data_IF_459237485061
#
_entry.id   IF_459237485061
#
_cell.length_a   1.000
_cell.length_b   1.000
_cell.length_c   1.000
_cell.angle_alpha   90.00
_cell.angle_beta   90.00
_cell.angle_gamma   90.00
#
_symmetry.space_group_name_H-M   'P 1'
#
loop_
_entity.id
_entity.type
_entity.pdbx_description
1 polymer ?
#
# COMPACT_ATOMS: atom_id res chain seq x y z
N UNK A 1 9.79 14.63 -18.14
CA UNK A 1 8.97 14.13 -19.29
C UNK A 1 9.68 12.53 -19.28
N UNK A 2 8.84 11.87 -18.74
CA UNK A 2 9.46 10.08 -18.47
C UNK A 2 9.24 9.55 -19.80
N UNK A 3 10.38 9.27 -20.27
CA UNK A 3 10.11 8.19 -21.56
C UNK A 3 9.29 6.87 -20.90
N UNK A 4 8.21 7.00 -22.11
CA UNK A 4 7.41 5.98 -21.74
C UNK A 4 8.31 4.67 -22.20
N UNK A 5 8.33 3.74 -21.40
CA UNK A 5 9.02 2.63 -21.75
C UNK A 5 8.25 1.52 -22.38
N UNK A 6 9.01 1.02 -23.32
CA UNK A 6 8.67 0.07 -24.41
C UNK A 6 7.74 -0.94 -23.55
N UNK A 7 6.52 -1.31 -24.49
CA UNK A 7 6.31 -2.16 -23.88
C UNK A 7 7.09 -3.50 -23.77
N UNK A 8 6.57 -4.31 -22.81
CA UNK A 8 7.45 -5.35 -22.33
C UNK A 8 6.94 -6.67 -23.26
N UNK A 9 7.84 -6.90 -24.41
CA UNK A 9 7.33 -7.81 -25.66
C UNK A 9 7.53 -9.07 -25.06
N UNK A 10 6.54 -9.77 -24.58
CA UNK A 10 6.03 -11.38 -24.99
C UNK A 10 5.75 -11.86 -22.93
N UNK A 11 5.94 -10.78 -22.14
CA UNK A 11 5.46 -10.77 -20.93
C UNK A 11 3.75 -10.78 -20.28
N UNK A 12 3.07 -11.64 -19.97
CA UNK A 12 1.74 -11.46 -19.50
C UNK A 12 1.67 -11.12 -18.56
N UNK A 13 0.98 -9.63 -18.01
CA UNK A 13 0.48 -9.42 -16.96
C UNK A 13 -0.77 -9.77 -16.23
N UNK A 14 -0.68 -10.15 -15.35
CA UNK A 14 -2.05 -10.18 -14.04
C UNK A 14 -2.14 -9.16 -13.40
N UNK A 15 -3.42 -9.29 -12.36
CA UNK A 15 -3.76 -8.55 -11.70
C UNK A 15 -4.73 -8.86 -10.90
N UNK A 16 -4.71 -8.98 -9.00
CA UNK A 16 -5.55 -9.37 -8.57
C UNK A 16 -5.97 -8.81 -7.29
N UNK A 17 -6.66 -8.06 -6.73
CA UNK A 17 -7.24 -7.30 -5.92
C UNK A 17 -7.61 -6.02 -6.61
N UNK A 18 -8.67 -5.86 -6.97
CA UNK A 18 -9.15 -4.64 -8.03
C UNK A 18 -10.14 -3.47 -7.07
N UNK A 19 -9.15 -3.05 -6.00
CA UNK A 19 -9.63 -2.23 -5.04
C UNK A 19 -9.73 -0.77 -5.46
N UNK A 20 -9.44 -0.16 -4.12
CA UNK A 20 -9.02 1.51 -4.45
C UNK A 20 -7.72 1.75 -5.13
N UNK A 21 -6.86 0.74 -4.73
CA UNK A 21 -5.44 0.63 -5.42
C UNK A 21 -5.38 0.02 -6.52
N UNK A 22 -5.93 -1.51 -6.55
CA UNK A 22 -5.31 -2.22 -7.47
C UNK A 22 -6.07 -2.02 -8.62
N UNK A 23 -7.52 -1.21 -8.90
CA UNK A 23 -8.41 -1.03 -9.90
C UNK A 23 -7.47 -0.11 -10.67
N UNK A 24 -6.85 1.31 -10.33
CA UNK A 24 -6.34 2.35 -10.74
C UNK A 24 -4.94 1.48 -11.63
N UNK A 25 -4.36 0.82 -10.89
CA UNK A 25 -3.06 0.05 -11.02
C UNK A 25 -3.14 -0.67 -12.47
N UNK A 26 -4.12 -1.91 -12.32
CA UNK A 26 -4.67 -2.76 -13.46
C UNK A 26 -4.95 -1.47 -14.96
N UNK A 27 -5.49 -0.32 -14.63
CA UNK A 27 -5.81 0.42 -15.71
C UNK A 27 -4.21 0.89 -16.22
N UNK A 28 -3.69 1.20 -15.53
CA UNK A 28 -2.10 1.40 -15.80
C UNK A 28 -0.99 0.65 -16.54
N UNK A 29 -1.14 -0.95 -16.04
CA UNK A 29 -0.47 -1.86 -16.44
C UNK A 29 -1.13 -2.32 -18.00
N UNK A 30 -2.87 -2.23 -18.22
CA UNK A 30 -3.37 -2.14 -19.18
C UNK A 30 -2.57 -1.25 -20.69
N UNK A 31 -2.86 0.29 -20.18
CA UNK A 31 -2.35 1.07 -21.14
C UNK A 31 -0.96 1.30 -21.17
N UNK A 32 -0.19 0.20 -20.33
CA UNK A 32 1.69 0.41 -20.68
C UNK A 32 1.69 -0.54 -21.22
N UNK A 33 1.10 -1.94 -21.11
CA UNK A 33 1.39 -3.12 -21.82
C UNK A 33 0.86 -3.63 -23.28
N UNK A 34 -0.40 -2.61 -23.17
CA UNK A 34 -1.27 -3.07 -24.05
C UNK A 34 -2.24 -4.12 -23.54
N UNK A 35 -1.98 -4.68 -22.25
CA UNK A 35 -3.18 -5.06 -21.75
C UNK A 35 -2.81 -5.96 -20.38
N UNK A 36 -3.35 -6.39 -19.86
CA UNK A 36 -3.52 -6.82 -18.28
C UNK A 36 -4.43 -7.99 -18.24
N UNK A 37 -4.14 -9.01 -17.61
CA UNK A 37 -5.38 -10.55 -17.56
C UNK A 37 -5.66 -10.06 -15.60
N UNK A 38 -7.15 -9.90 -15.59
CA UNK A 38 -7.73 -9.72 -13.92
C UNK A 38 -8.62 -10.81 -13.72
N UNK A 39 -8.83 -11.30 -12.36
CA UNK A 39 -9.61 -12.01 -11.77
C UNK A 39 -10.05 -11.00 -10.82
N UNK A 40 -11.80 -11.13 -10.34
CA UNK A 40 -12.09 -10.58 -9.78
C UNK A 40 -13.40 -11.42 -9.09
N UNK A 41 -13.81 -11.16 -7.88
CA UNK A 41 -15.05 -11.45 -7.11
C UNK A 41 -16.50 -10.90 -8.09
N UNK A 42 -16.59 -10.32 -8.92
CA UNK A 42 -17.39 -9.24 -9.78
C UNK A 42 -17.16 -9.34 -11.19
N UNK A 43 -17.92 -8.93 -12.12
CA UNK A 43 -17.97 -8.39 -13.32
C UNK A 43 -17.25 -7.09 -13.11
N UNK A 44 -15.98 -6.71 -13.99
CA UNK A 44 -15.27 -5.15 -14.07
C UNK A 44 -15.59 -4.67 -15.26
N UNK A 45 -16.55 -4.97 -15.63
CA UNK A 45 -16.81 -3.97 -17.14
C UNK A 45 -16.27 -2.58 -17.67
N UNK A 46 -15.81 -2.10 -16.64
CA UNK A 46 -14.92 -0.33 -16.19
C UNK A 46 -13.56 -1.18 -16.77
N UNK A 47 -12.74 -2.09 -16.12
CA UNK A 47 -11.57 -2.44 -16.64
C UNK A 47 -11.08 -2.62 -18.02
N UNK A 48 -12.09 -3.74 -18.04
CA UNK A 48 -12.36 -4.78 -19.42
C UNK A 48 -12.72 -3.32 -20.67
N UNK A 49 -13.20 -2.16 -20.73
CA UNK A 49 -13.63 -1.23 -21.15
C UNK A 49 -12.12 -0.17 -21.10
N UNK A 50 -11.26 -0.44 -20.40
CA UNK A 50 -10.07 0.41 -20.36
C UNK A 50 -8.62 -0.79 -20.87
N UNK A 51 -8.88 -2.07 -21.40
CA UNK A 51 -8.26 -3.11 -22.34
C UNK A 51 -7.68 -4.09 -21.28
N UNK A 52 -8.35 -4.68 -19.99
CA UNK A 52 -8.28 -5.82 -19.70
C UNK A 52 -8.96 -6.77 -19.85
N UNK A 53 -8.19 -8.44 -19.61
CA UNK A 53 -9.04 -9.43 -19.88
C UNK A 53 -8.99 -10.12 -18.78
N UNK A 54 -10.54 -10.12 -18.29
CA UNK A 54 -10.91 -10.84 -17.04
C UNK A 54 -10.99 -12.49 -17.63
N UNK A 55 -10.87 -13.00 -16.55
CA UNK A 55 -10.90 -14.37 -16.22
C UNK A 55 -12.10 -15.14 -14.91
N UNK A 56 -12.43 -16.02 -15.47
CA UNK A 56 -13.59 -16.16 -14.36
C UNK A 56 -12.64 -16.96 -12.60
N UNK A 57 -11.35 -16.79 -12.86
CA UNK A 57 -10.86 -17.49 -11.64
C UNK A 57 -9.45 -17.37 -11.83
N UNK A 58 -8.75 -17.61 -10.62
CA UNK A 58 -7.12 -17.41 -10.31
C UNK A 58 -6.34 -18.67 -11.43
N UNK A 59 -7.04 -19.95 -11.57
CA UNK A 59 -6.27 -20.92 -12.30
C UNK A 59 -6.34 -20.48 -13.53
N UNK A 60 -7.62 -20.08 -14.61
CA UNK A 60 -7.34 -19.80 -15.87
C UNK A 60 -6.39 -18.29 -15.96
N UNK A 61 -6.65 -17.48 -14.96
CA UNK A 61 -5.30 -16.28 -14.95
C UNK A 61 -4.18 -16.75 -14.80
N UNK A 62 -3.62 -17.77 -14.27
CA UNK A 62 -1.95 -18.08 -14.00
C UNK A 62 -1.79 -18.93 -15.03
N UNK A 63 -3.24 -19.37 -15.97
CA UNK A 63 -2.26 -20.28 -17.13
C UNK A 63 -2.01 -19.49 -18.55
N UNK A 64 -1.86 -18.18 -18.11
CA UNK A 64 -1.57 -17.50 -19.22
C UNK A 64 -0.65 -16.15 -18.54
N UNK A 65 -0.17 -15.92 -17.51
CA UNK A 65 0.33 -15.00 -16.94
C UNK A 65 1.89 -15.36 -16.59
N UNK A 66 2.62 -14.54 -16.57
CA UNK A 66 3.91 -14.64 -16.37
C UNK A 66 4.61 -14.02 -15.21
N UNK A 67 3.75 -12.70 -14.61
CA UNK A 67 3.54 -11.66 -13.74
C UNK A 67 2.22 -11.68 -13.32
N UNK A 68 2.13 -11.67 -11.54
CA UNK A 68 0.77 -11.41 -11.10
C UNK A 68 1.00 -10.40 -10.05
N UNK A 69 0.36 -9.31 -10.28
CA UNK A 69 0.31 -8.25 -9.10
C UNK A 69 -0.68 -8.44 -8.25
N UNK A 70 -0.27 -8.63 -6.81
CA UNK A 70 -1.90 -8.84 -5.91
C UNK A 70 -1.82 -7.71 -4.47
N UNK A 71 -2.75 -7.46 -5.33
CA UNK A 71 -2.92 -6.03 -4.56
C UNK A 71 -4.15 -6.15 -3.42
N UNK A 72 -4.24 -6.90 -2.08
CA UNK A 72 -4.94 -7.26 -1.24
C UNK A 72 -4.95 -6.83 -0.10
N UNK A 73 -5.64 -7.33 0.55
CA UNK A 73 -5.45 -5.97 2.31
C UNK A 73 -4.39 -6.85 2.99
N UNK A 74 -3.70 -8.29 3.06
CA UNK A 74 -2.76 -8.67 3.69
C UNK A 74 -2.32 -10.42 3.03
N UNK A 75 -1.52 -10.71 3.70
CA UNK A 75 -0.99 -11.99 3.19
C UNK A 75 -2.15 -12.79 3.54
N UNK A 76 -3.36 -13.40 4.29
CA UNK A 76 -4.22 -14.16 3.81
C UNK A 76 -4.95 -13.89 3.06
N UNK A 77 -5.42 -13.29 2.32
CA UNK A 77 -6.32 -13.56 1.18
C UNK A 77 -5.23 -13.43 0.00
N UNK A 78 -4.14 -13.65 0.15
CA UNK A 78 -2.64 -13.83 -1.17
C UNK A 78 -2.98 -15.43 -0.58
N UNK A 79 -3.08 -16.22 0.35
CA UNK A 79 -3.14 -17.40 0.36
C UNK A 79 -4.16 -18.04 0.38
N UNK A 80 -5.51 -17.07 0.37
CA UNK A 80 -6.73 -17.29 -0.35
C UNK A 80 -6.87 -17.52 -1.60
N UNK A 81 -6.35 -16.72 -2.67
CA UNK A 81 -5.74 -16.98 -4.11
C UNK A 81 -5.09 -17.80 -4.64
N UNK A 82 -3.91 -18.17 -3.64
CA UNK A 82 -3.11 -19.06 -3.90
C UNK A 82 -3.98 -20.44 -3.70
N UNK A 83 -4.48 -20.98 -2.75
CA UNK A 83 -5.13 -21.88 -2.97
C UNK A 83 -5.88 -22.00 -3.86
N UNK A 84 -6.43 -20.89 -4.65
CA UNK A 84 -8.07 -20.85 -5.50
C UNK A 84 -7.44 -21.27 -6.71
N UNK A 85 -6.28 -21.52 -6.77
CA UNK A 85 -5.76 -22.54 -8.19
C UNK A 85 -4.95 -21.12 -8.85
N UNK A 86 -4.23 -20.41 -8.25
CA UNK A 86 -3.52 -19.51 -8.92
C UNK A 86 -1.55 -20.39 -8.88
N UNK A 87 -1.68 -21.11 -8.45
CA UNK A 87 -0.39 -22.77 -8.32
C UNK A 87 -0.88 -23.00 -9.31
N UNK A 88 -1.69 -23.44 -10.23
CA UNK A 88 -2.33 -24.91 -10.51
C UNK A 88 -1.23 -25.30 -12.05
N UNK A 89 -1.15 -23.81 -12.43
CA UNK A 89 -0.53 -23.93 -13.86
C UNK A 89 1.14 -24.90 -13.72
N UNK A 90 1.90 -25.06 -14.52
CA UNK A 90 3.17 -25.28 -14.62
C UNK A 90 4.05 -24.67 -14.96
N UNK A 91 3.51 -23.03 -15.50
CA UNK A 91 4.65 -22.07 -16.03
C UNK A 91 5.06 -21.95 -15.15
N UNK A 92 6.93 -20.99 -15.42
CA UNK A 92 7.42 -19.89 -14.01
C UNK A 92 6.05 -18.67 -13.95
N UNK A 93 6.66 -18.51 -12.74
CA UNK A 93 4.91 -17.56 -12.18
C UNK A 93 6.18 -16.58 -11.57
N UNK A 94 5.68 -15.15 -11.66
CA UNK A 94 6.34 -13.76 -11.04
C UNK A 94 5.62 -13.55 -10.10
N UNK A 95 5.34 -13.99 -8.61
CA UNK A 95 4.11 -13.24 -7.63
C UNK A 95 4.67 -11.98 -7.19
N UNK A 96 4.01 -10.51 -7.57
CA UNK A 96 4.20 -9.19 -7.12
C UNK A 96 3.72 -9.02 -5.71
N UNK A 97 3.32 -9.26 -4.70
CA UNK A 97 3.29 -8.67 -3.06
C UNK A 97 3.34 -6.95 -3.21
N UNK A 98 2.36 -6.60 -3.65
CA UNK A 98 1.78 -5.13 -3.37
C UNK A 98 1.15 -4.92 -2.36
N UNK A 99 0.27 -5.64 -1.65
CA UNK A 99 -0.45 -5.56 -0.14
C UNK A 99 1.00 -5.09 0.84
N UNK A 100 0.66 -4.04 1.73
CA UNK A 100 1.54 -3.66 2.89
C UNK A 100 1.31 -4.96 3.56
N UNK A 101 2.04 -5.82 4.04
CA UNK A 101 2.55 -7.07 4.93
C UNK A 101 3.70 -7.21 5.88
N UNK A 102 3.93 -8.30 6.81
CA UNK A 102 4.91 -8.79 7.86
C UNK A 102 6.03 -9.02 6.33
N UNK A 103 7.44 -8.43 6.52
CA UNK A 103 8.42 -8.53 5.76
C UNK A 103 9.19 -10.10 6.15
N UNK A 104 8.99 -10.34 7.77
CA UNK A 104 9.09 -11.99 7.87
C UNK A 104 7.81 -13.26 6.98
N UNK A 105 6.73 -12.67 7.09
CA UNK A 105 5.76 -13.21 6.56
C UNK A 105 6.02 -13.58 5.18
N UNK A 106 6.16 -12.64 4.32
CA UNK A 106 6.47 -12.44 3.05
C UNK A 106 7.81 -13.12 2.36
N UNK A 107 8.77 -13.59 3.18
CA UNK A 107 10.02 -14.02 3.65
C UNK A 107 9.47 -15.68 3.66
N UNK A 108 8.57 -16.35 4.42
CA UNK A 108 7.75 -17.42 4.98
C UNK A 108 7.26 -17.84 3.58
N UNK A 109 6.59 -16.91 3.46
CA UNK A 109 5.83 -17.51 1.61
C UNK A 109 6.51 -17.90 0.80
N UNK A 110 7.57 -16.71 0.32
CA UNK A 110 8.38 -17.61 -0.77
C UNK A 110 9.07 -18.89 -0.48
N UNK A 111 9.82 -18.76 0.81
CA UNK A 111 10.51 -19.91 1.43
C UNK A 111 9.38 -21.54 0.68
N UNK A 112 7.97 -21.09 1.51
CA UNK A 112 7.40 -21.90 1.39
C UNK A 112 6.73 -22.51 -0.60
N UNK A 113 6.62 -21.74 -0.85
CA UNK A 113 6.40 -21.64 -2.39
C UNK A 113 7.86 -22.24 -3.31
N UNK A 114 8.69 -21.55 -3.32
CA UNK A 114 9.92 -22.32 -3.44
C UNK A 114 10.04 -23.82 -3.33
N UNK A 115 9.83 -24.59 -2.18
CA UNK A 115 9.61 -25.80 -1.79
C UNK A 115 8.48 -26.76 -2.51
N UNK A 116 7.05 -26.26 -2.44
CA UNK A 116 6.23 -26.46 -3.10
C UNK A 116 5.97 -26.57 -4.28
N UNK A 117 6.85 -25.68 -4.89
CA UNK A 117 6.80 -25.54 -6.83
C UNK A 117 8.47 -25.70 -7.78
N UNK A 118 9.28 -26.43 -6.52
CA UNK A 118 10.31 -26.35 -6.89
C UNK A 118 11.30 -25.39 -7.60
N UNK A 119 10.78 -23.82 -7.03
CA UNK A 119 11.77 -22.95 -7.78
C UNK A 119 10.33 -22.41 -9.27
N UNK A 120 9.28 -22.80 -8.93
CA UNK A 120 8.50 -22.42 -10.70
C UNK A 120 8.08 -20.74 -10.22
N UNK A 121 6.93 -21.18 -8.79
CA UNK A 121 7.15 -19.62 -8.18
C UNK A 121 8.25 -18.87 -7.81
N UNK A 122 8.16 -17.46 -8.05
CA UNK A 122 9.33 -16.65 -7.09
C UNK A 122 8.36 -15.38 -6.45
N UNK A 123 8.81 -15.11 -5.70
CA UNK A 123 8.11 -13.16 -5.03
C UNK A 123 9.18 -12.10 -5.25
N UNK A 124 8.62 -11.20 -5.57
CA UNK A 124 8.95 -9.65 -5.13
C UNK A 124 8.12 -9.21 -4.33
N UNK A 125 8.25 -8.74 -2.87
CA UNK A 125 7.66 -7.29 -2.40
C UNK A 125 7.60 -6.54 -2.95
N UNK A 126 6.78 -5.48 -3.17
CA UNK A 126 6.72 -4.63 -4.23
C UNK A 126 5.11 -3.68 -3.18
N UNK A 127 5.16 -2.87 -1.77
CA UNK A 127 4.12 -2.31 -1.36
C UNK A 127 4.71 -0.92 -2.01
N UNK A 128 3.43 -0.33 -2.13
CA UNK A 128 3.53 1.04 -2.30
C UNK A 128 2.42 2.09 -1.67
N UNK A 129 3.46 3.35 -1.75
CA UNK A 129 2.90 4.85 -1.48
C UNK A 129 2.66 5.89 -2.30
N UNK A 130 1.75 6.54 -1.73
CA UNK A 130 0.99 7.59 -2.65
C UNK A 130 -0.39 7.66 -2.37
N UNK A 131 -1.14 6.68 -1.76
CA UNK A 131 -2.92 6.57 -1.80
C UNK A 131 -3.65 6.44 -3.10
N UNK A 132 -4.63 6.63 -2.74
CA UNK A 132 -5.82 6.77 -4.02
C UNK A 132 -5.43 7.71 -4.97
N UNK A 133 -4.91 9.14 -4.52
CA UNK A 133 -4.37 9.92 -5.81
C UNK A 133 -3.08 9.55 -6.39
N UNK A 134 -2.35 8.65 -5.98
CA UNK A 134 -1.22 8.68 -6.81
C UNK A 134 -1.63 7.04 -7.36
N UNK A 135 -2.29 6.10 -6.70
CA UNK A 135 -2.90 5.27 -7.64
C UNK A 135 -3.43 5.98 -9.23
N UNK A 136 -4.23 6.38 -8.93
CA UNK A 136 -4.83 6.75 -10.27
C UNK A 136 -4.05 7.67 -10.91
N UNK A 137 -2.90 8.42 -10.68
CA UNK A 137 -2.27 9.54 -11.16
C UNK A 137 -1.06 8.90 -12.06
N UNK A 138 -0.66 7.59 -11.41
CA UNK A 138 0.26 6.59 -11.74
C UNK A 138 1.68 7.17 -11.26
N UNK A 139 1.55 7.84 -10.10
CA UNK A 139 2.68 8.59 -9.57
C UNK A 139 3.04 7.91 -8.32
N UNK A 140 2.74 6.27 -8.01
CA UNK A 140 3.30 5.69 -6.57
C UNK A 140 4.33 5.42 -6.34
N UNK A 141 5.47 5.81 -5.18
CA UNK A 141 6.54 5.14 -4.62
C UNK A 141 6.42 3.84 -4.34
N UNK A 142 7.03 3.18 -5.76
CA UNK A 142 6.82 1.24 -5.19
C UNK A 142 8.45 0.49 -5.08
N UNK A 143 8.05 0.03 -3.45
CA UNK A 143 9.18 -0.24 -2.95
C UNK A 143 9.56 -1.26 -2.89
N UNK A 144 10.71 -1.92 -3.60
CA UNK A 144 10.64 -3.78 -4.24
C UNK A 144 11.74 -4.66 -3.56
N UNK A 145 11.58 -5.16 -2.76
CA UNK A 145 12.89 -6.73 -2.26
C UNK A 145 12.53 -7.52 -2.88
N UNK A 146 13.80 -8.14 -3.30
CA UNK A 146 13.59 -9.58 -4.00
C UNK A 146 15.22 -9.68 -4.75
N UNK A 147 15.40 -10.85 -5.76
CA UNK A 147 16.24 -11.03 -6.64
C UNK A 147 16.02 -10.09 -7.20
N UNK A 148 17.54 -9.92 -8.05
CA UNK A 148 17.37 -8.59 -8.76
C UNK A 148 16.93 -8.50 -10.27
N UNK A 149 17.06 -9.95 -10.69
CA UNK A 149 16.48 -10.14 -12.04
C UNK A 149 14.89 -10.00 -12.08
N UNK A 150 14.94 -10.20 -10.73
CA UNK A 150 12.94 -10.77 -10.44
C UNK A 150 12.45 -9.25 -10.39
N UNK A 151 13.03 -8.08 -9.52
CA UNK A 151 13.07 -6.94 -9.33
C UNK A 151 13.08 -6.32 -10.74
N UNK A 152 14.28 -6.33 -11.23
CA UNK A 152 13.88 -5.90 -12.97
C UNK A 152 13.22 -6.07 -13.54
N UNK A 153 12.20 -7.74 -13.61
CA UNK A 153 11.61 -7.62 -14.29
C UNK A 153 9.99 -6.86 -13.61
N UNK A 154 9.99 -6.54 -12.41
CA UNK A 154 9.12 -6.22 -11.83
C UNK A 154 9.24 -4.52 -11.68
N UNK A 155 9.99 -3.82 -12.14
CA UNK A 155 10.04 -2.77 -12.34
C UNK A 155 9.60 -2.01 -13.22
N UNK A 156 9.59 -3.35 -14.77
CA UNK A 156 9.85 -2.95 -15.96
C UNK A 156 7.99 -3.06 -16.72
N UNK A 157 7.16 -3.86 -15.19
CA UNK A 157 5.81 -4.37 -15.21
C UNK A 157 5.65 -3.39 -14.59
N UNK A 158 5.62 -2.37 -13.67
CA UNK A 158 5.10 -1.81 -12.81
C UNK A 158 5.48 -0.19 -12.53
N UNK A 159 6.46 -0.03 -14.00
CA UNK A 159 6.99 1.37 -14.77
C UNK A 159 5.84 2.33 -14.92
N UNK A 160 4.33 1.74 -15.55
CA UNK A 160 2.94 2.17 -15.75
C UNK A 160 2.51 2.69 -14.27
N UNK A 161 1.95 2.13 -13.62
CA UNK A 161 1.88 2.84 -12.22
C UNK A 161 2.87 3.77 -11.24
N UNK A 162 4.03 3.67 -11.76
CA UNK A 162 4.93 4.92 -10.82
C UNK A 162 6.21 4.85 -10.83
N UNK A 163 7.07 4.65 -10.02
CA UNK A 163 8.40 4.64 -9.63
C UNK A 163 8.73 3.29 -9.32
N UNK A 164 9.42 2.34 -9.41
CA UNK A 164 9.52 0.88 -8.63
C UNK A 164 11.38 1.56 -8.81
N UNK A 165 11.52 0.62 -7.26
CA UNK A 165 13.03 0.70 -6.79
C UNK A 165 13.14 -0.47 -5.75
N UNK A 166 14.02 -0.96 -6.53
CA UNK A 166 14.45 -2.31 -5.18
C UNK A 166 15.50 -1.84 -4.64
N UNK A 167 15.24 -2.16 -3.33
CA UNK A 167 15.78 -1.92 -1.80
C UNK A 167 16.32 -2.78 -1.29
N UNK A 168 16.49 -3.94 -1.63
CA UNK A 168 17.25 -5.22 -1.06
C UNK A 168 16.74 -6.12 -1.48
N UNK A 169 17.17 -7.47 -0.83
CA UNK A 169 16.78 -8.54 -0.48
C UNK A 169 15.19 -8.62 -0.41
N UNK A 170 14.34 -9.99 -0.22
CA UNK A 170 13.15 -10.24 -0.23
C UNK A 170 12.85 -9.50 1.05
N UNK A 171 11.53 -8.94 1.72
CA UNK A 171 11.02 -8.22 2.77
C UNK A 171 11.63 -6.61 2.78
N UNK A 172 12.57 -6.05 1.94
CA UNK A 172 13.59 -4.97 2.04
C UNK A 172 12.46 -3.67 1.53
N UNK A 173 11.18 -3.64 0.55
CA UNK A 173 10.09 -3.42 0.43
C UNK A 173 8.86 -3.28 1.54
N UNK A 174 8.86 -4.32 2.32
CA UNK A 174 8.03 -3.73 2.99
C UNK A 174 8.52 -3.39 4.38
N UNK A 175 10.01 -3.78 4.82
CA UNK A 175 10.59 -2.88 5.66
C UNK A 175 10.38 -1.26 5.34
N UNK A 176 11.01 -0.76 4.02
CA UNK A 176 10.59 0.46 3.78
C UNK A 176 9.55 0.77 4.20
N UNK A 177 8.48 0.26 3.72
CA UNK A 177 6.76 0.37 3.45
C UNK A 177 7.14 0.45 4.99
N UNK A 178 7.18 -0.42 6.11
CA UNK A 178 7.20 0.22 7.46
C UNK A 178 7.50 1.38 8.23
N UNK A 179 8.85 1.47 7.47
CA UNK A 179 9.19 3.11 8.10
C UNK A 179 8.45 3.88 7.42
N UNK A 180 8.09 3.80 6.03
CA UNK A 180 7.11 5.02 5.54
C UNK A 180 5.79 5.44 6.52
N UNK A 181 5.18 4.29 6.93
CA UNK A 181 4.05 4.30 7.56
C UNK A 181 4.21 4.75 8.91
N UNK A 182 5.57 4.77 9.35
CA UNK A 182 6.01 4.96 11.21
C UNK A 182 5.77 6.63 10.88
N UNK A 183 6.47 7.15 10.25
CA UNK A 183 6.55 8.46 9.51
C UNK A 183 5.11 8.98 8.96
N UNK A 184 4.20 8.27 8.59
CA UNK A 184 2.99 8.82 8.00
C UNK A 184 2.08 9.01 9.54
N UNK A 185 2.13 8.06 10.45
CA UNK A 185 1.64 7.77 11.40
C UNK A 185 1.72 8.60 12.20
N UNK A 186 3.23 8.85 12.07
CA UNK A 186 3.58 10.08 13.65
C UNK A 186 3.21 11.28 13.19
N UNK A 187 3.34 12.04 11.66
CA UNK A 187 3.06 13.19 10.80
C UNK A 187 1.17 13.41 11.57
N UNK A 188 0.10 12.28 10.70
CA UNK A 188 -1.15 12.95 11.48
C UNK A 188 -1.06 12.70 12.55
N UNK A 189 -0.85 12.23 13.76
CA UNK A 189 -0.62 12.14 15.08
C UNK A 189 -0.66 13.54 15.41
N UNK A 190 0.32 14.03 15.05
CA UNK A 190 1.41 15.35 15.32
C UNK A 190 0.50 16.06 14.93
N UNK A 191 -0.25 16.56 13.67
CA UNK A 191 -1.01 17.50 12.99
C UNK A 191 -2.26 17.48 13.81
N UNK A 192 -2.96 16.14 14.12
CA UNK A 192 -4.46 16.22 14.38
C UNK A 192 -3.98 16.85 15.80
N UNK A 193 -3.29 16.05 17.08
CA UNK A 193 -2.80 17.18 17.70
C UNK A 193 -2.91 18.98 18.14
N UNK A 194 -1.47 19.64 16.90
CA UNK A 194 -1.43 20.15 16.92
C UNK A 194 -2.60 21.03 15.96
N UNK A 195 -3.98 21.03 15.74
CA UNK A 195 -4.65 21.14 14.99
C UNK A 195 -5.74 21.86 16.26
N UNK A 196 -5.76 20.46 17.53
CA UNK A 196 -7.38 20.51 18.68
C UNK A 196 -6.06 21.98 19.21
N UNK A 197 -4.95 21.97 19.66
CA UNK A 197 -4.00 22.94 20.42
C UNK A 197 -3.70 24.31 19.59
N UNK A 198 -4.09 24.55 18.84
CA UNK A 198 -4.60 25.97 18.06
C UNK A 198 -5.74 26.32 17.80
N UNK A 199 -7.01 25.50 17.48
CA UNK A 199 -8.40 25.71 17.97
C UNK A 199 -8.87 26.11 19.01
N UNK A 200 -8.15 25.49 20.33
CA UNK A 200 -8.50 25.54 21.39
C UNK A 200 -7.75 26.71 21.96
N UNK A 201 -6.86 27.44 21.42
CA UNK A 201 -6.13 28.44 21.45
C UNK A 201 -6.97 30.36 20.84
N UNK A 202 -7.99 29.40 19.81
CA UNK A 202 -8.64 30.63 19.53
C UNK A 202 -7.82 31.03 17.69
N UNK A 203 -6.65 29.98 17.73
CA UNK A 203 -5.85 30.12 16.44
C UNK A 203 -6.73 29.92 14.81
N UNK A 204 -6.71 30.50 14.13
CA UNK A 204 -7.51 30.79 13.00
C UNK A 204 -6.38 29.60 11.90
N UNK A 205 -7.37 28.48 11.98
CA UNK A 205 -6.70 27.12 11.43
C UNK A 205 -6.17 27.30 9.93
N UNK A 206 -6.58 27.20 9.15
CA UNK A 206 -6.57 27.51 7.62
C UNK A 206 -5.24 28.54 7.34
N UNK A 207 -5.42 29.78 8.30
CA UNK A 207 -3.52 30.64 8.24
C UNK A 207 -2.94 30.02 8.51
N UNK A 208 -2.56 29.20 9.99
CA UNK A 208 -1.85 28.86 10.23
C UNK A 208 -1.31 27.42 9.77
N UNK A 209 -2.29 26.48 9.31
CA UNK A 209 -1.45 26.03 8.39
C UNK A 209 -0.91 26.45 7.26
N UNK A 210 -1.42 27.42 6.19
CA UNK A 210 -0.91 27.92 5.02
C UNK A 210 0.40 28.68 5.34
N UNK A 211 0.61 29.00 6.82
CA UNK A 211 1.92 30.01 7.23
C UNK A 211 3.16 28.32 7.51
N UNK A 212 2.44 27.35 8.43
CA UNK A 212 3.43 26.48 8.41
C UNK A 212 3.87 25.34 7.32
N UNK A 213 2.55 25.26 6.20
CA UNK A 213 3.17 24.38 5.54
C UNK A 213 3.91 25.51 4.43
N UNK A 214 4.60 26.30 4.85
CA UNK A 214 6.00 26.62 3.85
C UNK A 214 7.03 26.49 4.64
N UNK A 215 7.54 25.89 5.91
CA UNK A 215 8.02 25.76 6.87
C UNK A 215 8.46 24.16 7.40
N UNK A 216 9.26 24.32 7.95
CA UNK A 216 10.01 22.33 8.35
C UNK A 216 8.52 21.23 8.85
N UNK A 217 7.05 22.14 9.02
CA UNK A 217 6.16 21.56 8.93
C UNK A 217 5.68 20.94 8.16
N UNK A 218 5.87 21.66 6.73
CA UNK A 218 5.45 20.73 5.44
C UNK A 218 5.62 19.45 5.29
N UNK A 219 4.48 18.93 4.53
CA UNK A 219 4.74 17.80 4.19
C UNK A 219 3.65 17.63 2.82
N UNK A 220 3.81 16.24 2.20
CA UNK A 220 2.86 15.96 1.32
C UNK A 220 0.92 15.58 1.92
N UNK A 221 1.68 14.60 3.02
CA UNK A 221 0.18 14.79 4.14
C UNK A 221 -0.53 15.72 4.55
N UNK A 222 0.40 16.94 5.12
CA UNK A 222 -0.23 18.55 5.55
C UNK A 222 -0.68 18.55 4.09
N UNK A 223 -0.62 18.61 2.49
CA UNK A 223 -1.05 19.42 2.03
C UNK A 223 -2.43 18.74 1.64
N UNK A 224 -2.47 16.91 1.33
CA UNK A 224 -3.83 16.40 0.74
C UNK A 224 -4.64 16.49 2.40
N UNK A 225 -4.11 16.80 3.44
CA UNK A 225 -5.12 16.86 4.67
C UNK A 225 -5.81 17.93 5.15
N UNK A 226 -4.79 19.07 4.73
CA UNK A 226 -5.16 20.38 5.60
C UNK A 226 -6.94 20.53 5.77
N UNK A 227 -7.25 20.23 4.25
CA UNK A 227 -9.02 20.59 4.59
C UNK A 227 -9.91 20.12 5.57
N UNK A 228 -9.50 18.63 5.15
CA UNK A 228 -9.85 17.34 6.50
C UNK A 228 -10.00 18.35 7.97
N UNK A 229 -8.03 18.35 8.52
CA UNK A 229 -7.59 19.18 9.62
C UNK A 229 -8.56 20.25 9.98
N UNK A 230 -8.63 21.54 9.32
CA UNK A 230 -9.16 22.50 9.03
C UNK A 230 -10.99 22.30 9.33
N UNK A 231 -11.51 21.62 8.28
CA UNK A 231 -13.21 21.13 8.42
C UNK A 231 -13.37 20.62 9.75
N UNK A 232 -12.81 19.54 10.39
CA UNK A 232 -13.19 18.31 10.72
C UNK A 232 -13.80 16.78 10.18
N UNK A 233 -13.57 17.12 8.64
CA UNK A 233 -14.24 16.41 7.81
C UNK A 233 -13.57 14.64 7.74
N UNK A 234 -14.05 13.91 8.77
CA UNK A 234 -13.11 12.65 8.52
C UNK A 234 -13.42 11.74 7.19
N UNK A 235 -14.39 11.91 6.78
CA UNK A 235 -15.10 11.19 5.44
C UNK A 235 -13.66 9.93 4.88
N UNK A 236 -14.44 8.62 4.59
CA UNK A 236 -13.11 7.72 4.56
C UNK A 236 -12.35 8.24 3.37
N UNK A 237 -10.91 7.85 3.04
CA UNK A 237 -10.34 7.87 2.05
C UNK A 237 -9.07 7.41 2.44
N UNK A 238 -8.21 7.45 3.20
CA UNK A 238 -6.91 6.74 3.99
C UNK A 238 -7.70 6.36 5.06
N UNK A 239 -8.11 5.34 5.48
CA UNK A 239 -8.74 4.67 7.25
C UNK A 239 -7.77 4.48 7.79
N UNK A 240 -7.88 4.72 8.63
CA UNK A 240 -7.00 4.66 10.52
C UNK A 240 -6.73 3.43 10.63
N UNK A 241 -7.66 2.48 10.46
CA UNK A 241 -7.70 0.84 10.47
C UNK A 241 -6.23 0.54 9.99
N UNK A 242 -6.10 0.78 8.44
CA UNK A 242 -5.17 0.31 8.00
C UNK A 242 -3.89 0.72 8.30
N UNK A 243 -3.61 2.16 8.79
CA UNK A 243 -2.69 2.66 9.57
C UNK A 243 -2.25 1.53 10.72
N UNK A 244 -3.10 1.80 11.37
CA UNK A 244 -3.29 0.11 12.76
C UNK A 244 -2.35 -0.71 12.39
N UNK A 245 -3.32 -1.34 11.43
CA UNK A 245 -2.17 -2.84 10.70
C UNK A 245 -0.44 -2.66 10.49
N UNK A 246 -0.56 -1.15 9.48
CA UNK A 246 0.68 -1.35 9.06
C UNK A 246 2.02 -0.95 10.40
N UNK A 247 1.72 -0.01 11.63
CA UNK A 247 2.04 -0.30 12.53
C UNK A 247 2.53 -1.45 12.82
N UNK A 248 1.57 -2.38 12.92
CA UNK A 248 2.22 -3.43 13.87
C UNK A 248 2.78 -4.34 12.73
N UNK A 249 2.81 -4.02 11.72
CA UNK A 249 4.18 -4.69 10.93
C UNK A 249 5.11 -3.76 11.31
N UNK A 250 5.36 -2.64 11.39
CA UNK A 250 6.52 -1.88 11.56
C UNK A 250 7.16 -1.83 13.39
N UNK A 251 6.22 -2.86 14.06
CA UNK A 251 6.53 -3.42 15.08
C UNK A 251 7.12 -4.68 15.31
N UNK A 252 6.92 -5.76 13.92
CA UNK A 252 7.55 -6.66 13.92
C UNK A 252 8.77 -6.43 12.91
N UNK A 253 8.69 -5.35 12.55
CA UNK A 253 10.10 -5.05 11.94
C UNK A 253 10.93 -4.81 13.28
N UNK A 254 10.41 -3.96 14.07
CA UNK A 254 11.81 -3.64 15.21
C UNK A 254 11.90 -4.66 16.11
N UNK A 255 11.26 -5.45 16.40
CA UNK A 255 11.55 -6.55 17.18
C UNK A 255 12.35 -7.82 16.61
N UNK A 256 12.41 -7.73 14.88
CA UNK A 256 12.87 -8.66 14.23
C UNK A 256 14.29 -7.86 13.96
N UNK A 257 14.52 -6.78 14.26
CA UNK A 257 15.97 -6.08 14.33
C UNK A 257 16.79 -5.88 15.27
N UNK A 258 15.77 -5.58 16.78
CA UNK A 258 16.17 -5.57 17.90
C UNK A 258 16.45 -4.09 17.97
N UNK A 259 15.17 -3.11 17.65
CA UNK A 259 15.17 -1.81 17.71
C UNK A 259 14.92 -1.13 18.61
N UNK A 260 14.68 -0.79 19.54
CA UNK A 260 14.22 -0.09 20.83
C UNK A 260 13.46 1.35 20.09
N UNK A 261 11.94 1.09 19.42
CA UNK A 261 11.24 2.56 19.15
C UNK A 261 10.76 3.20 20.16
N UNK A 262 11.03 4.61 20.67
CA UNK A 262 10.26 4.88 21.27
C UNK A 262 9.03 5.66 20.72
N UNK A 263 8.94 6.43 19.56
CA UNK A 263 7.64 6.39 19.26
C UNK A 263 6.40 5.55 18.64
N UNK A 264 6.88 4.66 18.13
CA UNK A 264 5.96 3.09 17.63
C UNK A 264 5.29 2.99 18.46
N UNK A 265 5.55 2.73 19.63
CA UNK A 265 4.56 2.09 20.51
C UNK A 265 3.43 3.05 21.42
N UNK A 266 4.00 4.44 21.20
CA UNK A 266 2.77 5.05 21.88
C UNK A 266 1.99 5.49 20.38
N UNK A 267 2.15 5.61 19.10
CA UNK A 267 1.51 5.50 18.19
C UNK A 267 0.59 4.03 17.58
N UNK A 268 0.87 3.16 18.08
CA UNK A 268 0.23 1.76 18.07
C UNK A 268 -0.82 1.94 19.69
N UNK A 269 -0.05 2.41 20.69
CA UNK A 269 -1.42 2.79 21.26
C UNK A 269 -2.52 4.15 21.03
N UNK A 270 -2.10 4.34 20.14
CA UNK A 270 -3.07 5.61 19.89
C UNK A 270 -3.92 5.51 18.67
N UNK A 271 -3.28 4.73 18.05
CA UNK A 271 -4.36 4.04 16.94
C UNK A 271 -5.04 2.75 17.43
N UNK A 272 -5.02 2.01 18.14
CA UNK A 272 -5.99 0.86 18.76
C UNK A 272 -7.22 1.77 19.56
N UNK A 273 -6.87 2.96 20.50
CA UNK A 273 -7.61 3.14 20.74
C UNK A 273 -8.49 4.15 20.05
N UNK A 274 -8.15 4.76 18.89
CA UNK A 274 -9.09 5.44 17.66
C UNK A 274 -10.23 4.35 17.32
N UNK A 275 -9.14 2.77 16.85
CA UNK A 275 -9.84 1.65 16.26
C UNK A 275 -11.32 1.10 17.59
N UNK A 276 -10.99 1.24 18.62
CA UNK A 276 -11.72 0.45 19.72
C UNK A 276 -12.67 1.39 19.83
N UNK A 277 -12.69 3.13 19.86
CA UNK A 277 -13.46 4.22 19.70
C UNK A 277 -14.84 3.59 18.30
N UNK A 278 -14.41 2.79 17.95
CA UNK A 278 -15.55 2.94 16.31
C UNK A 278 -14.51 3.84 15.18
N UNK A 279 -13.49 4.24 15.33
CA UNK A 279 -13.35 5.31 14.07
C UNK A 279 -12.05 4.74 13.05
N UNK A 280 -12.35 3.31 13.22
CA UNK A 280 -11.33 2.80 12.18
C UNK A 280 -11.24 2.84 10.94
N UNK A 281 -12.62 3.36 10.32
CA UNK A 281 -13.55 3.39 9.30
C UNK A 281 -13.72 4.85 8.59
N UNK A 282 -12.74 5.73 9.05
CA UNK A 282 -11.85 7.20 9.28
C UNK A 282 -11.24 7.03 8.76
N UNK A 283 -11.25 8.59 7.97
CA UNK A 283 -10.07 8.62 7.41
C UNK A 283 -9.12 8.91 8.49
N UNK A 284 -7.77 8.86 8.13
CA UNK A 284 -6.59 8.93 9.09
C UNK A 284 -6.78 10.65 9.71
N UNK A 285 -7.17 11.45 9.31
CA UNK A 285 -7.65 13.00 9.98
C UNK A 285 -8.23 13.13 11.12
N UNK A 286 -9.35 11.76 11.12
CA UNK A 286 -9.76 11.72 12.66
C UNK A 286 -8.95 11.62 13.83
N UNK A 287 -7.83 11.12 13.94
CA UNK A 287 -6.78 12.15 14.92
C UNK A 287 -7.16 13.27 15.38
N UNK A 288 -7.58 14.27 14.62
CA UNK A 288 -8.05 15.85 15.05
C UNK A 288 -9.27 15.51 16.12
N UNK A 289 -10.20 15.04 15.74
CA UNK A 289 -11.53 14.50 16.38
C UNK A 289 -11.14 13.60 17.50
N UNK A 290 -10.21 12.50 17.78
CA UNK A 290 -10.25 11.49 19.05
C UNK A 290 -9.42 12.70 20.04
N UNK A 291 -8.66 13.50 19.57
CA UNK A 291 -7.73 14.28 20.67
C UNK A 291 -8.87 14.85 20.92
N UNK A 292 -9.82 15.70 20.47
CA UNK A 292 -10.36 16.97 20.62
C UNK A 292 -11.64 16.35 21.53
N UNK A 293 -11.74 15.26 21.50
CA UNK A 293 -13.28 14.37 22.39
C UNK A 293 -12.20 14.03 23.86
N UNK A 294 -11.29 13.67 23.79
CA UNK A 294 -10.22 13.20 24.63
C UNK A 294 -10.04 14.96 25.70
N UNK A 295 -10.59 14.32 27.12
CA UNK A 295 -10.73 15.47 27.79
C UNK A 295 -9.11 15.28 28.95
N UNK A 296 -8.55 16.11 29.06
CA UNK A 296 -7.33 16.29 30.43
C UNK A 296 -8.71 15.45 31.70
N UNK A 297 -7.96 14.61 32.43
CA UNK A 297 -8.05 14.71 34.12
C UNK A 297 -8.18 15.63 34.52
N UNK A 298 -9.31 16.03 35.24
CA UNK A 298 -9.39 17.51 36.06
C UNK A 298 -8.50 17.57 37.30
#
# INVERSE_FOLDING_TARGET
MTEVSAPLRGVTVGAIGLGAMGAPMARHLARGHGSVHITARRPRPDLVADGAVQHDDAASLAAVADVVLLMLPDLPEVEEVLADGLLAGDRPLLLLIGSTSSAPGVRALAERLDRETGGRVRVVDAPVSGGDDGAIAGTLSIMMGGAEEDCALAAAVLAPCGTPVRLGPLGAGQVAKACNQLVVAATIAALGEATVLADRSGIDLGTMWDLLGGGYAASRLLDTRKEKLVTGDDAPSGMAKYLLKDLKSGAEVAAATGTEAALLPALLAEFEEIVAAGLGERDMSVTRRFVAERRAPE
#
